data_IF_472781672178
#
_entry.id   IF_472781672178
#
_cell.length_a   1.000
_cell.length_b   1.000
_cell.length_c   1.000
_cell.angle_alpha   90.00
_cell.angle_beta   90.00
_cell.angle_gamma   90.00
#
_symmetry.space_group_name_H-M   'P 1'
#
loop_
_entity.id
_entity.type
_entity.pdbx_description
1 polymer ?
#
# COMPACT_ATOMS: atom_id res chain seq x y z
N UNK A 1 9.08 52.46 33.51
CA UNK A 1 8.04 51.36 34.50
C UNK A 1 7.09 50.38 32.83
N UNK A 2 6.10 50.89 32.74
CA UNK A 2 5.32 50.56 31.45
C UNK A 2 5.93 50.16 30.51
N UNK A 3 6.98 50.14 30.07
CA UNK A 3 7.72 49.22 28.76
C UNK A 3 8.34 47.53 29.07
N UNK A 4 8.62 47.75 30.82
CA UNK A 4 8.81 46.32 31.41
C UNK A 4 7.31 45.49 31.60
N UNK A 5 6.36 46.30 32.00
CA UNK A 5 5.65 45.55 32.22
C UNK A 5 4.68 44.78 29.97
N UNK A 6 4.79 45.61 29.84
CA UNK A 6 4.29 45.16 28.19
C UNK A 6 5.24 44.38 27.91
N UNK A 7 6.27 44.04 28.18
CA UNK A 7 7.05 42.75 27.60
C UNK A 7 7.01 41.84 28.45
N UNK A 8 6.48 42.29 29.95
CA UNK A 8 6.21 40.87 30.47
C UNK A 8 4.70 40.09 30.25
N UNK A 9 3.60 40.85 29.80
CA UNK A 9 2.42 40.70 29.29
C UNK A 9 2.72 40.08 28.55
N UNK A 10 3.23 40.29 27.25
CA UNK A 10 3.72 39.64 25.69
C UNK A 10 4.12 38.59 26.36
N UNK A 11 5.49 38.23 27.48
CA UNK A 11 5.88 37.21 27.27
C UNK A 11 4.98 35.92 28.23
N UNK A 12 3.88 36.31 29.00
CA UNK A 12 3.24 35.14 30.00
C UNK A 12 2.07 34.80 29.07
N UNK A 13 1.80 35.88 27.61
CA UNK A 13 0.95 35.42 26.66
C UNK A 13 1.13 34.67 25.84
N UNK A 14 2.40 34.72 25.32
CA UNK A 14 2.97 33.52 24.54
C UNK A 14 3.44 32.07 25.37
N UNK A 15 3.38 32.13 26.65
CA UNK A 15 3.14 30.65 27.39
C UNK A 15 2.44 30.13 27.69
N UNK A 16 0.95 30.79 27.47
CA UNK A 16 -0.19 30.09 27.44
C UNK A 16 -0.69 29.74 26.33
N UNK A 17 -0.04 29.53 25.34
CA UNK A 17 -0.50 29.21 23.88
C UNK A 17 -0.33 27.80 24.01
N UNK A 18 -1.72 27.13 23.76
CA UNK A 18 -2.32 25.47 23.66
C UNK A 18 -1.07 25.08 22.14
N UNK A 19 0.05 24.43 22.41
CA UNK A 19 0.63 24.22 20.87
C UNK A 19 -0.38 23.18 20.57
N UNK A 20 -0.91 22.72 19.77
CA UNK A 20 -1.46 22.48 19.02
C UNK A 20 -0.88 21.36 18.40
N UNK A 21 0.50 20.74 18.46
CA UNK A 21 1.28 20.02 17.44
C UNK A 21 0.13 18.85 16.86
N UNK A 22 0.06 19.14 15.97
CA UNK A 22 -0.95 18.26 15.08
C UNK A 22 0.09 17.34 14.07
N UNK A 23 0.57 16.40 15.48
CA UNK A 23 1.74 15.59 14.55
C UNK A 23 1.46 15.08 13.53
N UNK A 24 1.68 15.18 11.81
CA UNK A 24 1.04 14.52 10.70
C UNK A 24 2.08 13.47 11.20
N UNK A 25 1.92 12.41 11.39
CA UNK A 25 2.38 11.28 10.57
C UNK A 25 1.81 11.17 9.18
N UNK A 26 2.70 11.28 8.20
CA UNK A 26 2.98 11.09 7.13
C UNK A 26 2.37 9.43 6.72
N UNK A 27 1.40 8.75 6.85
CA UNK A 27 1.03 7.56 6.08
C UNK A 27 2.44 7.18 5.26
N UNK A 28 3.08 6.07 5.58
CA UNK A 28 4.16 5.63 4.30
C UNK A 28 3.62 5.19 3.41
N UNK A 29 3.85 5.88 2.02
CA UNK A 29 3.13 5.17 0.84
C UNK A 29 3.15 3.75 0.75
N UNK A 30 1.66 2.96 0.70
CA UNK A 30 2.15 1.28 0.94
C UNK A 30 1.19 1.16 -0.93
N UNK A 31 2.07 0.22 -1.25
CA UNK A 31 2.18 -0.64 -2.29
C UNK A 31 1.03 -1.62 -2.47
N UNK A 32 -0.20 -1.55 -2.50
CA UNK A 32 -1.27 -2.85 -2.62
C UNK A 32 -0.92 -3.43 -4.14
N UNK A 33 -0.95 -5.36 -3.67
CA UNK A 33 -1.33 -5.62 -5.30
C UNK A 33 -2.14 -7.07 -4.89
N UNK A 34 -2.61 -7.69 -5.87
CA UNK A 34 -3.35 -8.60 -6.05
C UNK A 34 -2.44 -9.56 -7.05
N UNK A 35 -1.93 -10.68 -6.43
CA UNK A 35 -1.51 -11.80 -7.25
C UNK A 35 -2.61 -12.69 -7.38
N UNK A 36 -2.82 -13.02 -9.04
CA UNK A 36 -4.14 -14.17 -9.21
C UNK A 36 -2.92 -15.52 -9.46
N UNK A 37 -3.45 -16.66 -9.14
CA UNK A 37 -2.11 -17.78 -8.89
C UNK A 37 -3.08 -19.13 -9.23
N UNK A 38 -2.34 -20.07 -9.92
CA UNK A 38 -3.14 -21.21 -9.21
C UNK A 38 -2.15 -22.43 -8.76
N UNK A 39 -2.07 -22.79 -7.90
CA UNK A 39 -1.71 -23.86 -6.97
C UNK A 39 -1.15 -24.98 -7.94
N UNK A 40 -1.48 -25.43 -8.74
CA UNK A 40 -1.37 -26.43 -9.63
C UNK A 40 -0.45 -26.08 -11.13
N UNK A 41 -0.13 -24.66 -11.15
CA UNK A 41 0.67 -23.72 -11.96
C UNK A 41 2.33 -23.74 -11.43
N UNK A 42 3.21 -24.49 -12.28
CA UNK A 42 4.65 -24.16 -11.85
C UNK A 42 4.97 -22.82 -11.83
N UNK A 43 4.43 -22.27 -12.78
CA UNK A 43 5.45 -20.34 -12.58
C UNK A 43 5.09 -19.79 -11.56
N UNK A 44 3.58 -20.25 -11.09
CA UNK A 44 3.26 -19.71 -9.94
C UNK A 44 3.67 -20.33 -8.26
N UNK A 45 4.38 -21.29 -8.27
CA UNK A 45 4.98 -21.52 -7.44
C UNK A 45 6.34 -20.63 -7.72
N UNK A 46 6.84 -20.70 -8.28
CA UNK A 46 8.68 -20.07 -8.44
C UNK A 46 8.06 -18.78 -8.12
N UNK A 47 6.75 -18.02 -8.62
CA UNK A 47 6.80 -16.77 -8.04
C UNK A 47 6.95 -16.29 -6.94
N UNK A 48 5.81 -17.29 -6.22
CA UNK A 48 5.58 -17.41 -4.61
C UNK A 48 6.87 -17.37 -3.39
N UNK A 49 7.23 -18.61 -4.13
CA UNK A 49 8.53 -18.96 -3.11
C UNK A 49 9.93 -18.40 -3.29
N UNK A 50 10.42 -17.95 -4.38
CA UNK A 50 11.47 -17.33 -4.88
C UNK A 50 11.81 -15.66 -5.36
N UNK A 51 10.62 -15.54 -5.60
CA UNK A 51 10.42 -14.24 -6.52
C UNK A 51 9.71 -13.18 -5.18
N UNK A 52 8.91 -13.92 -4.99
CA UNK A 52 8.25 -12.23 -4.10
C UNK A 52 8.49 -12.60 -2.64
N UNK A 53 9.39 -13.43 -2.07
CA UNK A 53 10.04 -13.42 -0.49
C UNK A 53 11.09 -11.84 -0.45
N UNK A 54 12.16 -11.77 -1.62
CA UNK A 54 13.22 -10.90 -1.65
C UNK A 54 12.22 -9.62 -1.71
N UNK A 55 11.14 -9.57 -2.45
CA UNK A 55 10.47 -7.83 -2.31
C UNK A 55 10.04 -8.03 -1.14
N UNK A 56 9.41 -8.93 -0.40
CA UNK A 56 8.75 -8.65 1.30
C UNK A 56 9.97 -8.55 1.83
N UNK A 57 10.81 -8.34 2.18
CA UNK A 57 11.79 -8.77 3.00
C UNK A 57 12.83 -7.28 2.69
N UNK A 58 12.35 -6.69 1.10
CA UNK A 58 13.02 -5.59 0.92
C UNK A 58 12.35 -3.93 1.20
N UNK A 59 10.89 -4.83 0.99
CA UNK A 59 10.09 -2.84 1.22
C UNK A 59 9.24 -3.16 2.50
N UNK A 60 9.44 -4.52 2.98
CA UNK A 60 8.39 -4.45 4.34
C UNK A 60 6.88 -4.48 4.28
N UNK A 61 6.59 -3.26 5.19
CA UNK A 61 4.98 -2.74 5.50
C UNK A 61 4.89 -2.03 4.12
N UNK A 62 5.11 -1.74 3.40
CA UNK A 62 5.19 -0.75 1.98
C UNK A 62 5.19 -1.79 0.69
N UNK A 63 5.29 -3.28 0.93
CA UNK A 63 4.00 -3.90 -0.04
C UNK A 63 3.54 -4.93 0.65
N UNK A 64 2.47 -4.63 0.15
CA UNK A 64 1.14 -5.90 0.59
C UNK A 64 0.32 -6.39 -0.39
N UNK A 65 0.78 -7.81 -0.75
CA UNK A 65 0.50 -8.62 -1.60
C UNK A 65 -0.54 -9.80 -1.35
N UNK A 66 -2.19 -9.23 -1.81
CA UNK A 66 -3.14 -10.48 -1.82
C UNK A 66 -3.01 -11.55 -3.23
N UNK A 67 -3.62 -12.95 -2.47
CA UNK A 67 -3.38 -14.07 -3.28
C UNK A 67 -4.17 -14.09 -3.60
N UNK A 68 -5.11 -14.55 -4.88
CA UNK A 68 -6.45 -15.21 -5.52
C UNK A 68 -6.05 -16.09 -6.10
N UNK A 69 -6.30 -17.51 -5.40
CA UNK A 69 -6.61 -18.40 -6.37
C UNK A 69 -7.82 -18.76 -7.46
N UNK A 70 -7.47 -18.95 -8.88
CA UNK A 70 -8.18 -18.56 -10.15
C UNK A 70 -8.80 -20.24 -10.37
N UNK A 71 -8.56 -21.09 -8.99
CA UNK A 71 -9.09 -22.67 -9.30
C UNK A 71 -10.56 -22.44 -8.48
N UNK A 72 -10.81 -21.50 -7.71
CA UNK A 72 -12.03 -20.98 -7.16
C UNK A 72 -13.00 -20.00 -8.11
N UNK A 73 -14.11 -20.43 -8.41
CA UNK A 73 -15.02 -19.51 -9.01
C UNK A 73 -15.23 -17.69 -8.46
N UNK A 74 -14.79 -17.90 -7.29
CA UNK A 74 -14.62 -16.09 -7.07
C UNK A 74 -13.46 -15.50 -7.67
N UNK A 75 -12.36 -16.58 -7.20
CA UNK A 75 -11.24 -15.87 -7.91
C UNK A 75 -11.00 -15.99 -9.35
N UNK A 76 -11.30 -16.78 -9.96
CA UNK A 76 -11.52 -16.51 -11.38
C UNK A 76 -12.39 -15.53 -11.98
N UNK A 77 -13.64 -14.92 -11.25
CA UNK A 77 -14.61 -13.55 -11.38
C UNK A 77 -13.53 -12.43 -11.54
N UNK A 78 -12.97 -12.67 -10.57
CA UNK A 78 -12.13 -11.69 -10.04
C UNK A 78 -11.15 -11.58 -11.20
N UNK A 79 -10.28 -12.63 -11.56
CA UNK A 79 -9.77 -12.55 -12.38
C UNK A 79 -10.01 -12.08 -14.11
N UNK A 80 -11.53 -12.54 -14.37
CA UNK A 80 -11.73 -11.73 -15.38
C UNK A 80 -12.15 -10.30 -15.33
N UNK A 81 -12.91 -10.06 -14.25
CA UNK A 81 -12.85 -8.56 -13.78
C UNK A 81 -12.03 -7.39 -14.03
N UNK A 82 -10.78 -8.56 -13.51
CA UNK A 82 -9.34 -7.56 -13.65
C UNK A 82 -8.91 -7.64 -14.86
N UNK A 83 -8.87 -8.27 -15.73
CA UNK A 83 -8.94 -8.33 -17.39
C UNK A 83 -9.18 -7.43 -17.97
N UNK A 84 -10.81 -7.11 -18.03
CA UNK A 84 -11.70 -6.14 -18.48
C UNK A 84 -11.37 -4.75 -17.82
N UNK A 85 -10.91 -4.73 -16.67
CA UNK A 85 -10.72 -3.35 -16.02
C UNK A 85 -9.25 -2.49 -16.41
N UNK A 86 -8.55 -3.36 -16.42
CA UNK A 86 -7.57 -3.03 -17.03
C UNK A 86 -7.28 -3.26 -18.20
N UNK A 87 -7.50 -3.44 -19.13
CA UNK A 87 -7.66 -4.03 -20.55
C UNK A 87 -6.41 -5.15 -21.07
N UNK A 88 -6.40 -6.15 -20.44
CA UNK A 88 -5.55 -6.68 -20.33
C UNK A 88 -4.99 -7.36 -21.81
N UNK A 89 -4.31 -7.13 -22.31
CA UNK A 89 -4.47 -7.81 -24.06
C UNK A 89 -4.81 -9.52 -24.09
N UNK A 90 -5.46 -10.31 -24.82
CA UNK A 90 -5.19 -11.57 -24.49
C UNK A 90 -3.94 -12.34 -25.00
N UNK A 91 -2.72 -11.97 -25.49
CA UNK A 91 -1.61 -12.37 -25.15
C UNK A 91 -0.87 -12.59 -23.80
N UNK A 92 -1.25 -12.21 -22.82
CA UNK A 92 -0.81 -11.90 -21.51
C UNK A 92 -2.14 -12.62 -20.64
N UNK A 93 -3.11 -13.00 -21.68
CA UNK A 93 -4.21 -13.69 -20.33
C UNK A 93 -3.01 -15.05 -19.82
N UNK A 94 -3.62 -15.32 -18.57
CA UNK A 94 -2.98 -16.29 -17.87
C UNK A 94 -2.42 -16.27 -16.18
N UNK A 95 -1.95 -17.04 -15.34
CA UNK A 95 -1.21 -17.30 -14.33
C UNK A 95 0.28 -17.35 -14.41
N UNK A 96 1.22 -17.02 -13.35
CA UNK A 96 0.78 -15.90 -12.40
C UNK A 96 0.42 -14.49 -13.14
N UNK A 97 -0.12 -13.64 -12.44
CA UNK A 97 -0.71 -12.38 -12.98
C UNK A 97 -1.16 -11.55 -11.39
N UNK A 98 0.47 -10.66 -12.06
CA UNK A 98 0.50 -9.71 -10.48
C UNK A 98 -0.30 -8.25 -10.45
N UNK A 99 -1.29 -7.88 -10.44
CA UNK A 99 -2.12 -6.38 -10.37
C UNK A 99 -1.56 -5.90 -9.46
N UNK A 100 -1.07 -4.00 -9.82
CA UNK A 100 -0.41 -3.06 -8.70
C UNK A 100 -2.23 -2.19 -8.77
N UNK A 101 -1.93 -1.84 -7.72
CA UNK A 101 -3.08 -1.15 -7.35
C UNK A 101 -2.56 0.41 -7.85
N UNK A 102 -3.72 1.53 -8.87
CA UNK A 102 -3.43 2.68 -8.88
C UNK A 102 -3.78 3.46 -7.30
N UNK A 103 -2.70 4.02 -6.93
CA UNK A 103 -2.95 4.56 -5.47
C UNK A 103 -4.16 5.58 -5.27
#
# INVERSE_FOLDING_TARGET
MKLRITTFILLVLFLTIPINYKIAYADTPVVHAVLFYSQTCSHCHKVITEDLPPLAEKYGEQLQIIGVDVTYEEGQNLYQAAIVKYEIPDHRYGVPALIVGDT
#
